data_IF_756124971524
#
_entry.id   IF_756124971524
#
_cell.length_a   1.000
_cell.length_b   1.000
_cell.length_c   1.000
_cell.angle_alpha   90.00
_cell.angle_beta   90.00
_cell.angle_gamma   90.00
#
_symmetry.space_group_name_H-M   'P 1'
#
loop_
_entity.id
_entity.type
_entity.pdbx_description
1 polymer ?
#
# COMPACT_ATOMS: atom_id res chain seq x y z
N UNK A 1 17.10 5.74 21.81
CA UNK A 1 17.06 4.79 21.28
C UNK A 1 15.94 5.22 20.37
N UNK A 2 16.10 5.29 18.53
CA UNK A 2 15.35 5.46 17.74
C UNK A 2 14.28 4.25 17.43
N UNK A 3 13.14 4.08 17.62
CA UNK A 3 12.09 3.26 17.39
C UNK A 3 11.89 2.54 16.30
N UNK A 4 13.03 3.03 15.15
CA UNK A 4 12.71 2.20 14.56
C UNK A 4 13.94 1.10 13.98
N UNK A 5 15.12 1.36 14.83
CA UNK A 5 16.48 0.62 15.07
C UNK A 5 16.03 -0.88 16.13
N UNK A 6 14.77 -0.11 17.38
CA UNK A 6 14.47 -1.37 18.44
C UNK A 6 13.66 -2.88 17.56
N UNK A 7 13.16 -2.09 16.64
CA UNK A 7 12.67 -3.05 16.21
C UNK A 7 12.74 -3.72 14.62
N UNK A 8 14.41 -3.39 14.21
CA UNK A 8 14.61 -3.66 13.69
C UNK A 8 15.53 -5.28 13.74
N UNK A 9 15.87 -4.57 15.03
CA UNK A 9 17.22 -5.52 15.97
C UNK A 9 15.93 -6.31 16.71
N UNK A 10 15.17 -6.22 17.04
CA UNK A 10 13.98 -7.49 17.60
C UNK A 10 13.41 -8.19 16.42
N UNK A 11 13.36 -7.85 15.10
CA UNK A 11 13.13 -8.51 13.89
C UNK A 11 13.85 -9.41 13.63
N UNK A 12 15.03 -9.44 13.51
CA UNK A 12 16.48 -9.70 12.82
C UNK A 12 16.49 -11.09 14.48
N UNK A 13 16.42 -10.63 15.16
CA UNK A 13 16.67 -11.69 16.94
C UNK A 13 15.48 -12.67 16.36
N UNK A 14 14.31 -12.62 16.59
CA UNK A 14 12.85 -13.22 16.25
C UNK A 14 13.05 -14.39 15.06
N UNK A 15 13.85 -14.00 14.00
CA UNK A 15 14.54 -14.77 12.76
C UNK A 15 15.70 -15.51 12.59
N UNK A 16 16.22 -14.65 13.90
CA UNK A 16 17.65 -15.61 13.85
C UNK A 16 18.01 -16.84 14.53
N UNK A 17 18.27 -17.93 13.82
CA UNK A 17 18.06 -19.42 14.56
C UNK A 17 17.45 -20.54 14.42
N UNK A 18 17.44 -21.71 14.96
CA UNK A 18 17.01 -22.78 14.60
C UNK A 18 15.11 -22.92 15.30
N UNK A 19 14.12 -21.85 14.28
CA UNK A 19 13.13 -22.00 14.69
C UNK A 19 12.76 -20.15 14.70
N UNK A 20 11.35 -19.86 14.50
CA UNK A 20 10.99 -18.46 14.21
C UNK A 20 10.34 -18.16 15.58
N UNK A 21 10.32 -16.64 16.22
CA UNK A 21 9.45 -16.35 17.38
C UNK A 21 8.50 -16.04 16.49
N UNK A 22 7.62 -16.81 16.47
CA UNK A 22 6.00 -15.90 15.41
C UNK A 22 5.45 -15.22 16.47
N UNK A 23 5.46 -15.01 17.97
CA UNK A 23 4.77 -14.34 18.83
C UNK A 23 5.26 -13.19 18.67
N UNK A 24 6.80 -12.63 18.88
CA UNK A 24 7.16 -11.37 18.38
C UNK A 24 7.12 -10.62 16.89
N UNK A 25 7.32 -11.89 15.94
CA UNK A 25 7.28 -11.67 14.44
C UNK A 25 5.92 -10.93 14.28
N UNK A 26 4.56 -11.95 14.85
CA UNK A 26 3.39 -11.41 14.38
C UNK A 26 3.02 -9.75 15.09
N UNK A 27 3.25 -9.64 16.23
CA UNK A 27 3.69 -8.58 16.99
C UNK A 27 4.17 -7.14 16.45
N UNK A 28 5.69 -7.82 15.80
CA UNK A 28 6.28 -6.49 15.08
C UNK A 28 5.58 -6.51 13.89
N UNK A 29 5.27 -7.08 13.04
CA UNK A 29 4.35 -7.00 11.93
C UNK A 29 3.18 -6.51 11.93
N UNK A 30 2.50 -6.75 13.11
CA UNK A 30 0.72 -6.71 13.24
C UNK A 30 1.05 -4.94 14.15
N UNK A 31 1.92 -4.89 15.00
CA UNK A 31 2.14 -3.38 15.62
C UNK A 31 2.70 -2.43 14.78
N UNK A 32 3.65 -2.80 13.76
CA UNK A 32 4.28 -1.57 12.69
C UNK A 32 2.98 -1.52 11.42
N UNK A 33 2.26 -2.63 10.83
CA UNK A 33 1.41 -2.13 10.04
C UNK A 33 -0.08 -1.42 10.92
N UNK A 34 0.25 -1.40 12.40
CA UNK A 34 -1.27 -0.54 12.69
C UNK A 34 -0.71 0.59 13.10
N UNK A 35 0.67 1.18 13.41
CA UNK A 35 1.47 2.68 14.25
C UNK A 35 2.52 2.88 13.22
N UNK A 36 3.05 2.33 12.49
CA UNK A 36 4.42 3.18 11.80
C UNK A 36 4.12 3.16 10.49
N UNK A 37 3.63 3.08 9.96
CA UNK A 37 3.33 3.63 8.34
C UNK A 37 2.19 4.44 8.02
N UNK A 38 2.29 5.32 7.28
CA UNK A 38 1.15 5.89 6.52
C UNK A 38 0.68 5.41 5.46
N UNK A 39 -0.41 4.74 6.10
CA UNK A 39 -0.49 3.59 5.50
C UNK A 39 -1.45 4.28 3.78
N UNK A 40 -2.21 5.31 4.07
CA UNK A 40 -2.77 5.94 2.98
C UNK A 40 -1.63 6.21 1.83
N UNK A 41 -0.56 6.93 2.47
CA UNK A 41 0.59 7.31 1.84
C UNK A 41 1.80 6.03 1.09
N UNK A 42 1.35 4.51 1.61
CA UNK A 42 1.76 3.64 1.21
C UNK A 42 1.24 3.09 0.12
N UNK A 43 0.34 3.28 0.33
CA UNK A 43 -1.37 3.35 -0.88
C UNK A 43 -0.86 3.61 -2.11
N UNK A 44 -0.96 5.13 -1.84
CA UNK A 44 -1.07 6.04 -2.80
C UNK A 44 0.43 5.67 -4.01
N UNK A 45 1.64 5.88 -3.06
CA UNK A 45 2.87 5.46 -3.82
C UNK A 45 2.91 3.49 -4.29
N UNK A 46 2.11 3.10 -4.13
CA UNK A 46 1.92 1.35 -4.46
C UNK A 46 1.14 1.68 -5.90
N UNK A 47 0.20 2.47 -5.76
CA UNK A 47 -1.04 2.55 -6.84
C UNK A 47 -0.08 3.28 -8.28
N UNK A 48 0.97 4.65 -7.42
CA UNK A 48 1.35 5.00 -8.71
C UNK A 48 2.47 4.33 -9.22
N UNK A 49 3.49 3.62 -8.41
CA UNK A 49 4.08 2.63 -8.89
C UNK A 49 3.51 1.86 -9.72
N UNK A 50 2.31 0.69 -9.61
CA UNK A 50 1.85 0.06 -10.36
C UNK A 50 1.87 0.61 -11.80
N UNK A 51 1.16 1.93 -11.84
CA UNK A 51 1.13 2.73 -13.47
C UNK A 51 1.99 3.31 -14.02
N UNK A 52 3.49 3.53 -12.87
CA UNK A 52 4.54 4.31 -13.63
C UNK A 52 5.62 3.12 -14.06
N UNK A 53 5.41 3.59 -15.76
CA UNK A 53 6.30 2.78 -16.49
C UNK A 53 5.58 2.39 -17.83
N UNK A 54 6.49 1.61 -18.71
CA UNK A 54 5.35 1.00 -19.73
C UNK A 54 4.38 -0.02 -19.72
N UNK A 55 3.24 0.49 -19.38
CA UNK A 55 2.39 -0.73 -18.85
C UNK A 55 2.05 -0.58 -17.29
N UNK A 56 0.73 -1.47 -16.81
CA UNK A 56 0.32 -1.65 -15.60
C UNK A 56 1.08 -2.80 -15.41
N UNK A 57 0.82 -2.63 -13.67
CA UNK A 57 1.28 -3.83 -12.91
C UNK A 57 0.04 -3.95 -12.35
N UNK A 58 -0.88 -4.93 -13.20
CA UNK A 58 -2.50 -5.35 -13.09
C UNK A 58 -2.61 -5.79 -11.43
N UNK A 59 -1.70 -6.58 -11.23
CA UNK A 59 -2.22 -7.76 -10.24
C UNK A 59 -1.87 -6.51 -8.61
N UNK A 60 -1.08 -5.86 -8.90
CA UNK A 60 -0.96 -4.71 -7.77
C UNK A 60 -1.95 -3.44 -7.52
N UNK A 61 -1.94 -3.51 -8.84
CA UNK A 61 -3.17 -2.01 -9.18
C UNK A 61 -4.48 -2.60 -8.38
N UNK A 62 -4.81 -3.95 -8.91
CA UNK A 62 -6.25 -4.63 -8.63
C UNK A 62 -6.25 -4.87 -7.39
N UNK A 63 -5.30 -5.32 -6.65
CA UNK A 63 -4.58 -6.04 -5.67
C UNK A 63 -5.25 -3.99 -4.30
N UNK A 64 -4.09 -3.46 -4.51
CA UNK A 64 -4.52 -2.21 -4.32
C UNK A 64 -6.50 -1.72 -4.03
N UNK A 65 -6.41 -1.49 -5.27
CA UNK A 65 -7.74 -0.76 -5.30
C UNK A 65 -9.13 -1.86 -4.17
N UNK A 66 -8.63 -3.12 -4.75
CA UNK A 66 -10.39 -4.20 -3.95
C UNK A 66 -9.98 -4.09 -3.04
N UNK A 67 -8.58 -4.39 -2.25
CA UNK A 67 -8.38 -4.61 -0.52
C UNK A 67 -8.93 -3.14 0.40
N UNK A 68 -8.80 -2.34 -0.41
CA UNK A 68 -8.68 -1.13 0.26
C UNK A 68 -10.04 -0.05 -0.20
N UNK A 69 -10.88 -0.32 -1.35
CA UNK A 69 -12.10 0.40 -1.97
C UNK A 69 -12.97 0.44 -0.57
N UNK A 70 -13.25 -0.13 0.42
CA UNK A 70 -14.23 -0.22 1.68
C UNK A 70 -13.62 0.26 3.13
N UNK A 71 -12.42 0.61 2.70
CA UNK A 71 -11.39 0.76 4.33
C UNK A 71 -11.15 1.97 4.57
N UNK A 72 -10.65 2.75 3.43
CA UNK A 72 -10.10 3.79 3.66
C UNK A 72 -9.21 4.53 2.15
N UNK A 73 -10.32 3.85 0.86
CA UNK A 73 -9.61 4.54 -0.17
C UNK A 73 -10.33 6.25 0.03
N UNK A 74 -10.69 6.78 0.49
CA UNK A 74 -10.94 8.30 0.63
C UNK A 74 -9.85 8.99 0.58
N UNK A 75 -8.97 8.04 1.95
CA UNK A 75 -7.95 8.77 2.48
C UNK A 75 -6.70 8.81 1.46
N UNK A 76 -6.88 7.38 1.08
CA UNK A 76 -5.63 7.54 -0.42
C UNK A 76 -5.80 8.23 -1.37
N UNK A 77 -7.11 8.48 -1.81
CA UNK A 77 -6.88 9.26 -2.94
C UNK A 77 -6.59 10.80 -2.73
N UNK A 78 -7.12 11.38 -1.40
CA UNK A 78 -6.37 12.53 -0.79
C UNK A 78 -5.11 12.54 -0.93
N UNK A 79 -4.41 11.35 -0.35
CA UNK A 79 -3.06 11.13 -0.03
C UNK A 79 -2.56 11.06 -1.63
N UNK A 80 -2.75 10.31 -2.23
CA UNK A 80 -2.33 10.36 -3.57
C UNK A 80 -1.85 12.09 -4.49
N UNK A 81 -3.62 12.36 -4.25
CA UNK A 81 -3.37 14.33 -5.23
C UNK A 81 -2.43 14.86 -4.47
N UNK A 82 -2.19 14.83 -2.84
CA UNK A 82 -1.25 15.49 -2.28
C UNK A 82 0.13 15.39 -2.69
N UNK A 83 0.43 13.86 -3.07
CA UNK A 83 2.18 12.94 -3.35
C UNK A 83 2.24 13.70 -4.78
N UNK A 84 1.06 13.94 -6.02
CA UNK A 84 1.53 13.28 -6.96
C UNK A 84 0.76 14.71 -8.24
N UNK A 85 -0.11 15.55 -7.38
CA UNK A 85 -0.88 16.46 -7.93
C UNK A 85 -1.79 16.49 -8.88
N UNK A 86 -2.04 14.92 -8.94
CA UNK A 86 -2.97 14.18 -10.07
C UNK A 86 -4.39 13.46 -9.22
N UNK A 87 -5.10 13.68 -9.30
CA UNK A 87 -6.42 12.89 -8.74
C UNK A 87 -5.84 11.05 -9.33
N UNK A 88 -6.12 10.32 -8.40
CA UNK A 88 -5.93 8.81 -8.40
C UNK A 88 -7.00 8.24 -9.88
N UNK A 89 -8.04 8.97 -9.73
CA UNK A 89 -8.89 8.17 -10.78
C UNK A 89 -8.78 9.02 -11.86
N UNK A 90 -7.88 9.81 -11.92
CA UNK A 90 -7.39 10.65 -13.74
C UNK A 90 -5.69 9.83 -14.01
N UNK A 91 -5.13 9.22 -12.54
CA UNK A 91 -4.48 8.29 -12.90
C UNK A 91 -4.58 7.35 -14.01
N UNK A 92 -5.66 6.63 -12.91
CA UNK A 92 -6.23 5.27 -13.45
C UNK A 92 -6.72 5.34 -15.08
N UNK A 93 -7.69 6.76 -15.26
CA UNK A 93 -8.15 6.86 -16.23
C UNK A 93 -6.95 6.74 -17.94
N UNK A 94 -5.82 7.58 -17.58
CA UNK A 94 -4.47 8.07 -18.52
C UNK A 94 -3.93 6.30 -18.65
N UNK A 95 -3.75 5.28 -17.54
CA UNK A 95 -2.84 4.21 -17.84
C UNK A 95 -3.92 2.81 -17.97
N UNK A 96 -5.27 3.19 -17.97
CA UNK A 96 -5.95 1.92 -18.43
C UNK A 96 -7.13 2.36 -19.74
N UNK A 97 -7.62 1.19 -20.19
CA UNK A 97 -8.54 1.32 -21.28
C UNK A 97 -9.58 0.14 -20.65
N UNK A 98 -10.95 0.48 -22.07
CA UNK A 98 -12.12 -0.53 -21.45
C UNK A 98 -12.70 -0.28 -20.13
N UNK A 99 -13.09 -1.90 -20.41
CA UNK A 99 -14.38 -2.04 -19.32
C UNK A 99 -13.08 -2.02 -17.89
N UNK A 100 -11.56 -2.81 -18.06
CA UNK A 100 -11.65 -2.41 -16.59
C UNK A 100 -10.86 -1.09 -16.05
N UNK A 101 -10.49 -0.19 -16.66
CA UNK A 101 -10.79 1.25 -16.38
C UNK A 101 -12.12 1.32 -15.78
N UNK A 102 -13.33 1.68 -16.02
CA UNK A 102 -14.35 1.26 -15.83
C UNK A 102 -15.07 1.02 -14.16
N UNK A 103 -14.22 -0.45 -14.00
CA UNK A 103 -14.37 -0.99 -13.54
C UNK A 103 -13.68 -0.52 -11.71
N UNK A 104 -11.85 -0.25 -12.00
CA UNK A 104 -11.60 0.21 -11.50
C UNK A 104 -11.60 2.05 -10.88
N UNK A 105 -12.44 2.49 -11.61
CA UNK A 105 -12.54 4.19 -11.28
C UNK A 105 -14.32 3.74 -10.36
N UNK A 106 -15.20 3.15 -10.94
CA UNK A 106 -16.38 2.26 -9.98
C UNK A 106 -16.07 1.86 -8.62
N UNK A 107 -15.00 1.44 -8.47
CA UNK A 107 -14.21 0.91 -7.15
C UNK A 107 -13.67 1.91 -6.16
N UNK A 108 -13.64 3.01 -6.55
CA UNK A 108 -12.49 3.90 -5.97
C UNK A 108 -13.68 4.91 -5.35
N UNK A 109 -15.25 5.09 -5.43
CA UNK A 109 -16.18 5.99 -4.77
C UNK A 109 -16.29 7.02 -5.60
#
# INVERSE_FOLDING_TARGET
MDTPALFAERLYKSMKGLGTDDKTLIRIVVTRTGIALDAPAYFAALLNRSMSGAGTADDDLIRGVVSRCEIDMEYIKAKYEEMYEKPLADAIADDCGGDYKKCLISLLG
#
